data_IF_600205587088
#
_entry.id   IF_600205587088
#
_cell.length_a   1.000
_cell.length_b   1.000
_cell.length_c   1.000
_cell.angle_alpha   90.00
_cell.angle_beta   90.00
_cell.angle_gamma   90.00
#
_symmetry.space_group_name_H-M   'P 1'
#
loop_
_entity.id
_entity.type
_entity.pdbx_description
1 polymer ?
#
# COMPACT_ATOMS: atom_id res chain seq x y z
N UNK A 1 22.72 24.41 -12.38
CA UNK A 1 24.10 23.23 -11.67
C UNK A 1 23.21 22.22 -11.72
N UNK A 2 24.06 21.16 -12.68
CA UNK A 2 23.52 19.93 -13.16
C UNK A 2 24.47 19.04 -11.47
N UNK A 3 23.48 18.44 -11.19
CA UNK A 3 23.99 17.38 -10.35
C UNK A 3 25.10 16.42 -10.69
N UNK A 4 25.76 16.15 -9.72
CA UNK A 4 27.10 15.49 -10.08
C UNK A 4 26.96 14.05 -9.92
N UNK A 5 27.61 13.27 -10.56
CA UNK A 5 27.76 11.53 -10.27
C UNK A 5 27.82 10.98 -8.63
N UNK A 6 29.19 12.08 -8.06
CA UNK A 6 29.31 11.30 -6.90
C UNK A 6 28.08 12.46 -5.92
N UNK A 7 27.32 13.15 -5.91
CA UNK A 7 26.09 13.39 -5.10
C UNK A 7 25.11 12.26 -6.07
N UNK A 8 24.97 11.93 -6.76
CA UNK A 8 23.77 10.96 -7.37
C UNK A 8 24.20 9.68 -6.17
N UNK A 9 25.38 9.16 -6.22
CA UNK A 9 26.43 8.15 -5.53
C UNK A 9 25.69 8.38 -3.91
N UNK A 10 26.08 9.14 -3.59
CA UNK A 10 25.66 9.83 -1.98
C UNK A 10 24.44 9.84 -1.72
N UNK A 11 23.30 10.18 -2.87
CA UNK A 11 22.00 10.01 -2.24
C UNK A 11 21.22 8.53 -2.68
N UNK A 12 21.74 7.70 -3.19
CA UNK A 12 21.56 6.28 -3.47
C UNK A 12 22.25 5.51 -2.04
N UNK A 13 23.23 6.02 -1.73
CA UNK A 13 24.03 5.31 -0.39
C UNK A 13 22.99 5.79 0.73
N UNK A 14 22.55 6.77 0.92
CA UNK A 14 21.78 7.61 2.02
C UNK A 14 20.27 6.49 1.76
N UNK A 15 19.51 6.37 0.62
CA UNK A 15 18.38 5.81 0.42
C UNK A 15 18.03 4.43 0.59
N UNK A 16 19.29 3.81 0.13
CA UNK A 16 19.70 1.90 0.74
C UNK A 16 19.99 1.80 2.29
N UNK A 17 20.53 2.55 2.93
CA UNK A 17 20.48 2.77 4.14
C UNK A 17 19.57 3.10 5.13
N UNK A 18 18.75 4.23 4.57
CA UNK A 18 17.24 4.46 5.01
C UNK A 18 16.39 3.05 5.40
N UNK A 19 16.20 2.53 4.45
CA UNK A 19 15.71 1.02 4.02
C UNK A 19 16.33 -0.10 4.53
N UNK A 20 18.13 -0.01 5.31
CA UNK A 20 18.46 -0.93 6.22
C UNK A 20 18.88 -1.86 4.95
N UNK A 21 19.65 -1.60 4.10
CA UNK A 21 20.02 -2.68 2.66
C UNK A 21 21.12 -2.58 2.33
N UNK A 22 22.23 -4.04 2.33
CA UNK A 22 23.19 -3.80 2.07
C UNK A 22 23.28 -3.39 0.66
N UNK A 23 25.08 -3.58 0.04
CA UNK A 23 25.13 -2.95 -1.16
C UNK A 23 24.78 -4.52 -2.13
N UNK A 24 24.90 -5.51 -1.37
CA UNK A 24 24.66 -7.50 -1.90
C UNK A 24 22.89 -7.07 -2.50
N UNK A 25 22.21 -6.61 -1.31
CA UNK A 25 20.51 -6.12 -1.56
C UNK A 25 20.19 -5.56 -2.62
N UNK A 26 21.14 -4.43 -2.63
CA UNK A 26 20.24 -3.35 -3.94
C UNK A 26 20.54 -4.21 -4.96
N UNK A 27 21.73 -4.24 -5.00
CA UNK A 27 22.74 -4.43 -6.18
C UNK A 27 21.60 -5.63 -6.99
N UNK A 28 20.99 -6.68 -5.94
CA UNK A 28 20.24 -8.11 -6.20
C UNK A 28 18.83 -7.52 -6.75
N UNK A 29 17.92 -6.71 -6.02
CA UNK A 29 16.77 -5.89 -6.56
C UNK A 29 17.13 -5.27 -7.98
N UNK A 30 18.09 -4.59 -8.14
CA UNK A 30 18.68 -4.18 -9.65
C UNK A 30 18.99 -4.59 -10.53
N UNK A 31 19.13 -5.81 -10.54
CA UNK A 31 20.07 -6.58 -11.38
C UNK A 31 21.17 -6.08 -11.81
N UNK A 32 22.03 -5.83 -11.19
CA UNK A 32 23.62 -5.32 -10.79
C UNK A 32 24.00 -6.38 -10.25
N UNK A 33 25.26 -6.10 -11.01
CA UNK A 33 26.57 -6.79 -9.85
C UNK A 33 26.89 -5.56 -8.69
N UNK A 34 27.29 -6.50 -7.58
CA UNK A 34 27.82 -5.30 -6.11
C UNK A 34 29.20 -4.12 -6.70
N UNK A 35 29.94 -5.19 -7.77
CA UNK A 35 31.17 -3.93 -7.41
C UNK A 35 30.97 -2.94 -8.57
N UNK A 36 29.83 -2.80 -9.68
CA UNK A 36 28.69 -1.96 -10.80
C UNK A 36 28.71 -0.75 -9.68
N UNK A 37 27.25 -1.55 -8.64
CA UNK A 37 26.88 -0.36 -7.60
C UNK A 37 27.71 0.59 -6.88
N UNK A 38 28.71 -0.48 -6.17
CA UNK A 38 29.77 0.27 -5.18
C UNK A 38 30.79 1.18 -6.23
N UNK A 39 31.12 0.90 -7.65
CA UNK A 39 31.61 2.50 -7.68
C UNK A 39 30.27 3.32 -8.47
N UNK A 40 29.24 3.06 -8.51
CA UNK A 40 28.31 4.40 -8.80
C UNK A 40 28.48 5.03 -7.51
N UNK A 41 27.87 4.42 -6.54
CA UNK A 41 27.65 4.63 -4.80
C UNK A 41 29.27 5.81 -4.94
N UNK A 42 30.12 5.65 -5.17
CA UNK A 42 31.39 5.99 -5.05
C UNK A 42 31.34 7.37 -5.64
N UNK A 43 30.46 7.61 -7.11
CA UNK A 43 30.93 8.49 -8.15
C UNK A 43 32.09 8.10 -9.19
N UNK A 44 32.46 7.02 -9.22
CA UNK A 44 33.13 6.74 -10.03
C UNK A 44 32.87 6.28 -11.21
N UNK A 45 31.52 6.08 -11.31
CA UNK A 45 30.68 5.59 -12.41
C UNK A 45 29.53 6.19 -12.81
N UNK A 46 29.14 6.61 -14.08
CA UNK A 46 27.71 7.40 -14.17
C UNK A 46 26.58 6.21 -13.92
N UNK A 47 25.53 6.84 -13.50
CA UNK A 47 24.21 5.50 -13.53
C UNK A 47 23.87 5.91 -14.78
N UNK A 48 22.75 4.80 -15.98
CA UNK A 48 22.09 5.12 -17.26
C UNK A 48 21.16 5.23 -16.49
N UNK A 49 19.92 5.54 -17.66
CA UNK A 49 18.99 6.04 -17.70
C UNK A 49 17.71 5.10 -16.89
N UNK A 50 18.29 3.29 -17.38
CA UNK A 50 17.74 2.53 -16.87
C UNK A 50 17.89 1.97 -15.43
N UNK A 51 19.12 2.44 -15.56
CA UNK A 51 19.42 1.63 -13.93
C UNK A 51 19.31 2.72 -13.10
N UNK A 52 19.22 3.87 -13.42
CA UNK A 52 18.25 5.31 -12.57
C UNK A 52 16.73 5.01 -12.38
N UNK A 53 16.07 4.42 -13.79
CA UNK A 53 14.31 4.03 -13.09
C UNK A 53 14.76 2.78 -11.84
N UNK A 54 15.52 1.50 -12.30
CA UNK A 54 16.11 0.55 -11.51
C UNK A 54 15.90 0.89 -10.07
N UNK A 55 16.71 1.78 -10.22
CA UNK A 55 16.91 2.41 -8.90
C UNK A 55 15.84 2.96 -8.32
N UNK A 56 15.14 3.80 -8.70
CA UNK A 56 14.13 4.56 -8.75
C UNK A 56 12.99 3.78 -7.93
N UNK A 57 12.92 2.39 -9.16
CA UNK A 57 11.95 2.03 -8.42
C UNK A 57 12.14 0.63 -7.27
N UNK A 58 13.41 -0.13 -7.13
CA UNK A 58 13.65 -0.62 -5.75
C UNK A 58 13.57 0.58 -4.51
N UNK A 59 14.25 1.62 -4.85
CA UNK A 59 14.32 2.59 -3.79
C UNK A 59 13.05 3.44 -3.39
N UNK A 60 12.26 3.72 -3.78
CA UNK A 60 10.72 4.08 -4.11
C UNK A 60 11.08 5.77 -3.97
N UNK A 61 11.91 6.40 -4.88
CA UNK A 61 12.43 7.84 -5.02
C UNK A 61 11.32 7.79 -6.39
N UNK A 62 11.68 9.41 -6.48
CA UNK A 62 11.00 10.17 -7.63
C UNK A 62 12.44 10.56 -8.13
N UNK A 63 12.01 10.41 -9.67
CA UNK A 63 13.49 10.98 -10.63
C UNK A 63 13.33 12.46 -10.21
N UNK A 64 12.48 13.34 -10.91
CA UNK A 64 12.41 14.58 -10.54
C UNK A 64 13.19 14.95 -9.09
N UNK A 65 12.67 14.53 -8.10
CA UNK A 65 13.02 15.13 -7.00
C UNK A 65 14.41 14.56 -6.67
N UNK A 66 14.75 13.09 -6.63
CA UNK A 66 16.21 12.77 -6.92
C UNK A 66 17.17 13.52 -7.27
N UNK A 67 16.58 13.88 -8.58
CA UNK A 67 17.62 14.85 -9.77
C UNK A 67 17.94 16.55 -8.81
N UNK A 68 16.47 16.85 -7.81
CA UNK A 68 16.60 18.08 -7.56
C UNK A 68 17.52 18.92 -6.72
N UNK A 69 17.60 20.44 -6.41
CA UNK A 69 18.61 20.65 -5.48
C UNK A 69 18.09 20.60 -3.95
N UNK A 70 16.90 20.40 -3.94
CA UNK A 70 16.17 20.35 -2.61
C UNK A 70 15.41 19.04 -1.96
N UNK A 71 16.75 17.80 -2.89
CA UNK A 71 16.90 16.32 -2.07
C UNK A 71 17.30 16.51 -0.52
N UNK A 72 16.43 15.88 0.30
CA UNK A 72 16.69 15.86 1.23
C UNK A 72 16.22 14.61 1.95
N UNK A 73 17.16 13.53 2.43
CA UNK A 73 16.49 12.10 3.37
C UNK A 73 16.51 11.65 4.13
N UNK A 74 14.90 11.77 4.06
CA UNK A 74 14.03 12.11 5.54
C UNK A 74 12.62 12.94 5.03
N UNK A 75 12.78 13.83 4.16
CA UNK A 75 11.63 14.70 4.49
C UNK A 75 10.32 14.02 2.83
N UNK A 76 11.27 12.48 2.39
CA UNK A 76 10.11 12.31 1.63
C UNK A 76 8.45 11.53 1.85
N UNK A 77 8.22 11.76 3.10
CA UNK A 77 7.10 11.52 3.73
C UNK A 77 5.85 12.64 3.71
N UNK A 78 6.39 13.71 3.28
CA UNK A 78 5.34 15.06 3.66
C UNK A 78 5.49 15.65 2.99
N UNK A 79 4.63 16.50 2.32
CA UNK A 79 4.09 17.73 1.65
C UNK A 79 5.15 18.69 0.69
N UNK A 80 5.02 18.34 -0.86
CA UNK A 80 5.45 19.23 -1.28
C UNK A 80 4.54 19.47 -2.77
N UNK A 81 3.50 19.21 -2.26
CA UNK A 81 2.94 19.45 -3.91
C UNK A 81 1.43 20.93 -3.66
N UNK A 82 1.72 21.50 -3.00
CA UNK A 82 0.75 22.43 -2.46
C UNK A 82 1.91 23.63 -2.82
N UNK A 83 2.39 23.78 -3.76
CA UNK A 83 2.31 25.34 -4.89
C UNK A 83 2.90 26.06 -6.05
N UNK A 84 2.46 25.26 -6.90
CA UNK A 84 2.15 25.81 -8.33
C UNK A 84 0.87 25.48 -8.81
N UNK A 85 0.25 27.28 -8.86
CA UNK A 85 -0.59 27.55 -9.25
C UNK A 85 -1.83 27.57 -9.46
N UNK A 86 -2.79 28.60 -9.40
CA UNK A 86 -4.13 29.17 -9.27
C UNK A 86 -4.92 28.25 -10.38
N UNK A 87 -6.31 27.74 -9.88
CA UNK A 87 -7.18 27.55 -10.72
C UNK A 87 -7.35 26.26 -11.20
N UNK A 88 -7.73 25.75 -10.60
CA UNK A 88 -8.85 23.93 -11.04
C UNK A 88 -8.71 23.37 -9.61
N UNK A 89 -9.89 23.65 -9.14
CA UNK A 89 -9.94 22.62 -7.78
C UNK A 89 -10.49 21.29 -8.15
N UNK A 90 -9.08 20.44 -8.63
CA UNK A 90 -9.43 19.22 -8.60
C UNK A 90 -9.50 18.61 -7.70
N UNK A 91 -10.65 18.72 -6.61
CA UNK A 91 -10.75 17.78 -4.92
C UNK A 91 -9.89 16.01 -5.44
N UNK A 92 -8.51 15.82 -5.50
CA UNK A 92 -7.82 14.75 -5.76
C UNK A 92 -7.31 14.78 -4.29
N UNK A 93 -8.19 13.33 -3.19
CA UNK A 93 -7.72 13.65 -2.08
C UNK A 93 -6.32 12.58 -2.01
N UNK A 94 -5.41 12.72 -2.19
CA UNK A 94 -3.90 12.00 -1.74
C UNK A 94 -3.87 11.00 -0.59
N UNK A 95 -4.01 9.91 -0.72
CA UNK A 95 -3.64 9.31 0.73
C UNK A 95 -2.95 9.46 0.97
N UNK A 96 -2.78 9.33 1.99
CA UNK A 96 -1.69 9.59 3.62
C UNK A 96 -1.66 8.49 4.55
N UNK A 97 -1.27 7.73 4.47
CA UNK A 97 -0.58 6.27 5.79
C UNK A 97 -1.28 7.27 6.64
N UNK A 98 -2.36 6.82 7.53
CA UNK A 98 -2.01 6.63 8.99
C UNK A 98 -1.38 5.54 9.89
N UNK A 99 -0.63 5.21 10.04
CA UNK A 99 0.17 4.62 10.74
C UNK A 99 -0.54 3.44 11.57
N UNK A 100 -1.18 4.50 12.94
CA UNK A 100 -1.92 3.92 14.29
C UNK A 100 -3.17 3.35 13.53
N UNK A 101 -3.99 4.30 12.50
CA UNK A 101 -5.26 4.00 12.51
C UNK A 101 -5.06 2.78 11.72
N UNK A 102 -4.39 2.37 10.70
CA UNK A 102 -4.23 1.23 10.09
C UNK A 102 -3.87 0.21 10.53
N UNK A 103 -2.92 0.26 11.99
CA UNK A 103 -2.37 -1.21 13.03
C UNK A 103 -4.10 -0.87 13.55
N UNK A 104 -4.79 0.11 13.90
CA UNK A 104 -6.06 -0.28 14.93
C UNK A 104 -6.48 -0.79 14.09
N UNK A 105 -7.25 -0.70 12.50
CA UNK A 105 -7.83 -1.03 11.69
C UNK A 105 -7.36 -2.62 11.59
N UNK A 106 -6.58 -3.19 11.05
CA UNK A 106 -5.58 -4.50 11.33
C UNK A 106 -5.69 -5.34 12.16
N UNK A 107 -5.65 -4.89 13.51
CA UNK A 107 -6.15 -5.52 14.99
C UNK A 107 -7.52 -5.55 15.03
N UNK A 108 -8.36 -4.79 14.38
CA UNK A 108 -9.92 -4.80 14.45
C UNK A 108 -10.49 -5.98 13.51
N UNK A 109 -9.86 -6.11 12.19
CA UNK A 109 -10.40 -6.87 11.37
C UNK A 109 -9.92 -8.35 11.95
N UNK A 110 -8.35 -8.71 12.72
CA UNK A 110 -7.55 -9.77 13.06
C UNK A 110 -9.12 -10.35 14.43
N UNK A 111 -9.17 -9.58 15.04
CA UNK A 111 -9.67 -9.80 16.64
C UNK A 111 -11.31 -10.77 16.06
N UNK A 112 -12.13 -9.42 15.14
CA UNK A 112 -13.23 -10.28 14.07
C UNK A 112 -13.04 -11.42 13.76
N UNK A 113 -12.15 -11.78 13.24
CA UNK A 113 -11.54 -12.84 12.14
C UNK A 113 -11.40 -13.89 12.94
N UNK A 114 -10.80 -13.85 14.31
CA UNK A 114 -9.69 -14.92 15.10
C UNK A 114 -10.21 -16.30 15.13
N UNK A 115 -11.56 -16.56 15.36
CA UNK A 115 -12.02 -17.81 14.99
C UNK A 115 -12.44 -18.77 13.39
N UNK A 116 -11.65 -17.77 12.44
CA UNK A 116 -11.73 -18.39 11.71
C UNK A 116 -10.79 -18.31 10.73
N UNK A 117 -10.54 -19.79 10.64
CA UNK A 117 -9.39 -21.10 9.87
C UNK A 117 -8.83 -20.36 8.41
N UNK A 118 -9.73 -19.78 7.51
CA UNK A 118 -9.56 -19.58 6.22
C UNK A 118 -8.71 -18.17 5.98
N UNK A 119 -9.07 -17.03 6.89
CA UNK A 119 -8.44 -16.09 7.17
C UNK A 119 -6.74 -15.85 7.27
N UNK A 120 -6.00 -16.34 6.50
CA UNK A 120 -4.92 -16.09 6.43
C UNK A 120 -4.64 -14.93 5.16
N UNK A 121 -3.03 -14.49 5.50
CA UNK A 121 -2.56 -13.56 4.57
C UNK A 121 -3.44 -12.77 3.25
N UNK A 122 -3.51 -13.73 2.44
CA UNK A 122 -4.78 -13.18 1.61
C UNK A 122 -5.69 -12.55 1.98
N UNK A 123 -6.52 -13.29 2.63
CA UNK A 123 -8.05 -12.93 2.80
C UNK A 123 -7.64 -11.57 3.43
N UNK A 124 -7.04 -11.74 4.26
CA UNK A 124 -6.41 -10.05 5.40
C UNK A 124 -5.94 -8.61 4.57
N UNK A 125 -5.48 -8.77 3.00
CA UNK A 125 -5.17 -7.99 2.25
C UNK A 125 -6.29 -7.63 1.84
N UNK A 126 -7.50 -8.56 1.40
CA UNK A 126 -8.60 -7.94 0.48
C UNK A 126 -9.83 -7.22 1.38
N UNK A 127 -9.90 -8.20 2.98
CA UNK A 127 -10.27 -7.26 3.92
C UNK A 127 -10.56 -5.92 4.12
N UNK A 128 -8.59 -6.02 4.04
CA UNK A 128 -7.97 -4.13 4.11
C UNK A 128 -8.81 -3.67 2.80
N UNK A 129 -8.32 -3.70 1.57
CA UNK A 129 -8.29 -3.23 -0.08
C UNK A 129 -9.94 -3.02 0.52
N UNK A 130 -11.02 -3.57 0.65
CA UNK A 130 -12.39 -3.37 0.43
C UNK A 130 -13.04 -2.47 1.56
N UNK A 131 -12.34 -2.39 2.74
CA UNK A 131 -12.54 -1.84 3.54
C UNK A 131 -12.17 -0.27 3.48
N UNK A 132 -10.77 -0.15 3.26
CA UNK A 132 -10.83 1.29 2.75
C UNK A 132 -11.49 1.65 1.31
N UNK A 133 -11.63 0.80 0.58
CA UNK A 133 -12.04 1.60 -1.10
C UNK A 133 -13.86 1.52 -0.76
N UNK A 134 -14.11 0.94 -0.21
CA UNK A 134 -15.93 1.05 0.26
C UNK A 134 -15.97 2.36 1.33
N UNK A 135 -15.05 2.67 2.46
CA UNK A 135 -14.93 3.79 2.50
C UNK A 135 -14.91 5.35 2.15
N UNK A 136 -13.74 4.98 0.87
CA UNK A 136 -13.66 5.78 0.02
C UNK A 136 -14.81 6.45 -0.77
N UNK A 137 -15.14 4.91 -0.95
CA UNK A 137 -16.78 5.37 -1.97
C UNK A 137 -17.79 6.14 -1.37
N UNK A 138 -17.87 5.89 -0.59
CA UNK A 138 -18.82 6.39 0.66
C UNK A 138 -18.94 7.70 0.99
N UNK A 139 -17.64 8.08 1.64
CA UNK A 139 -17.50 9.18 2.40
C UNK A 139 -16.54 9.98 1.68
N UNK A 140 -15.71 9.55 0.85
CA UNK A 140 -14.69 10.68 -0.33
C UNK A 140 -13.60 10.89 0.76
N UNK A 141 -13.86 10.05 1.66
CA UNK A 141 -12.21 10.10 2.63
C UNK A 141 -11.61 8.93 2.73
N UNK A 142 -10.16 9.02 3.21
CA UNK A 142 -9.56 7.66 3.31
C UNK A 142 -9.72 7.55 4.88
N UNK A 143 -9.87 5.61 5.22
CA UNK A 143 -10.09 5.26 6.48
C UNK A 143 -8.62 5.02 6.67
N UNK A 144 -7.41 4.17 6.56
CA UNK A 144 -6.83 4.56 6.79
C UNK A 144 -5.43 5.34 5.53
N UNK A 145 -5.60 5.36 4.39
CA UNK A 145 -4.82 6.35 3.76
C UNK A 145 -3.83 5.50 3.30
N UNK A 146 -3.76 3.87 3.61
CA UNK A 146 -2.80 3.02 2.76
C UNK A 146 -3.46 2.99 1.11
N UNK A 147 -2.04 2.75 0.33
CA UNK A 147 -1.83 2.76 -0.81
C UNK A 147 -1.61 1.04 -1.07
N UNK A 148 -2.59 0.87 -2.56
CA UNK A 148 -2.68 -0.38 -2.93
C UNK A 148 -1.62 -0.87 -4.31
N UNK A 149 -1.63 -2.04 -4.08
CA UNK A 149 -0.46 -2.28 -5.52
C UNK A 149 -1.65 -3.29 -6.35
N UNK A 150 -1.38 -3.49 -7.73
CA UNK A 150 -2.23 -3.94 -8.45
C UNK A 150 -0.88 -5.70 -8.26
N UNK A 151 -1.21 -6.73 -7.83
CA UNK A 151 -0.32 -8.08 -7.87
C UNK A 151 -0.69 -9.21 -8.52
N UNK A 152 -0.66 -9.95 -8.94
CA UNK A 152 -1.30 -11.40 -9.93
C UNK A 152 -2.31 -11.62 -8.66
N UNK A 153 -2.44 -11.90 -7.74
CA UNK A 153 -3.52 -11.99 -6.48
C UNK A 153 -4.19 -11.38 -6.05
N UNK A 154 -4.22 -10.30 -6.88
CA UNK A 154 -5.04 -9.14 -6.41
C UNK A 154 -4.48 -7.89 -5.95
N UNK A 155 -5.49 -6.97 -5.50
CA UNK A 155 -4.75 -5.87 -5.07
C UNK A 155 -3.92 -6.19 -3.27
N UNK A 156 -2.76 -5.72 -3.14
CA UNK A 156 -2.03 -5.83 -1.73
C UNK A 156 -2.05 -4.46 -1.07
N UNK A 157 -2.08 -4.09 -0.24
CA UNK A 157 -1.54 -3.17 1.05
C UNK A 157 -0.43 -2.60 0.80
N UNK A 158 0.72 -1.62 0.68
CA UNK A 158 2.15 -1.12 0.24
C UNK A 158 2.02 -0.92 2.16
N UNK A 159 3.58 -0.96 2.30
CA UNK A 159 4.29 -1.06 3.47
C UNK A 159 3.61 -1.69 4.76
N UNK A 160 2.33 -3.01 4.24
CA UNK A 160 2.28 -3.47 5.36
C UNK A 160 2.99 -4.38 5.89
N UNK A 161 4.17 -5.42 5.43
CA UNK A 161 4.97 -5.92 5.94
C UNK A 161 6.36 -5.11 6.60
N UNK A 162 6.28 -4.30 6.68
CA UNK A 162 7.34 -3.38 7.31
C UNK A 162 6.11 -3.42 8.76
N UNK A 163 4.79 -3.07 8.47
CA UNK A 163 4.11 -2.36 9.90
C UNK A 163 3.95 -3.68 10.32
N UNK A 164 4.12 -5.03 10.06
CA UNK A 164 3.91 -6.32 11.12
C UNK A 164 5.23 -6.59 11.73
N UNK A 165 5.66 -6.45 10.93
CA UNK A 165 7.29 -6.47 11.62
C UNK A 165 6.88 -5.62 12.90
N UNK A 166 7.09 -4.83 12.79
CA UNK A 166 6.98 -3.18 14.25
C UNK A 166 6.09 -4.06 14.74
N UNK A 167 4.70 -4.50 14.90
CA UNK A 167 3.51 -4.63 15.53
C UNK A 167 4.30 -6.17 16.34
N UNK A 168 4.89 -7.16 15.56
CA UNK A 168 5.38 -8.45 16.58
C UNK A 168 6.58 -8.19 16.96
N UNK A 169 7.59 -7.00 16.57
CA UNK A 169 8.72 -6.52 17.14
C UNK A 169 8.47 -5.89 18.61
N UNK A 170 7.05 -5.51 19.01
CA UNK A 170 6.32 -4.78 20.33
C UNK A 170 5.37 -5.69 20.62
N UNK A 171 5.13 -6.67 20.57
CA UNK A 171 4.19 -7.76 20.66
C UNK A 171 2.65 -7.64 20.25
N UNK A 172 2.55 -7.03 19.41
CA UNK A 172 1.27 -6.68 18.91
C UNK A 172 0.45 -7.73 18.72
N UNK A 173 1.11 -8.82 17.69
CA UNK A 173 0.46 -9.06 16.54
C UNK A 173 1.89 -10.74 16.82
N UNK A 174 0.98 -12.02 16.68
CA UNK A 174 1.68 -13.18 16.28
C UNK A 174 1.81 -13.64 14.61
N UNK A 175 3.41 -13.74 14.55
CA UNK A 175 2.72 -14.71 12.77
C UNK A 175 2.65 -16.08 12.87
N UNK A 176 1.42 -16.50 12.50
CA UNK A 176 1.93 -18.06 12.60
C UNK A 176 1.75 -18.85 11.10
N UNK A 177 2.75 -20.29 11.11
CA UNK A 177 2.59 -20.69 9.85
C UNK A 177 1.97 -21.57 10.04
N UNK A 178 0.89 -22.04 9.55
CA UNK A 178 -0.72 -23.37 9.50
C UNK A 178 -0.62 -24.02 7.85
N UNK A 179 -1.27 -24.53 8.21
CA UNK A 179 -1.59 -25.38 7.10
C UNK A 179 -3.16 -25.32 7.17
N UNK A 180 -3.81 -25.18 5.67
CA UNK A 180 -5.24 -25.18 5.34
C UNK A 180 -5.31 -25.70 4.23
N UNK A 181 -6.49 -27.08 4.11
CA UNK A 181 -6.85 -27.83 2.95
C UNK A 181 -5.70 -28.07 2.01
N UNK A 182 -4.16 -28.63 3.21
CA UNK A 182 -2.96 -28.95 2.23
C UNK A 182 -2.23 -27.65 1.71
N UNK A 183 -2.92 -26.75 1.89
CA UNK A 183 -2.24 -25.63 1.40
C UNK A 183 -1.19 -24.80 2.81
N UNK A 184 0.04 -24.10 2.50
CA UNK A 184 0.83 -23.13 3.36
C UNK A 184 0.03 -22.54 3.59
N UNK A 185 -0.47 -22.13 4.64
CA UNK A 185 -0.57 -20.08 5.54
C UNK A 185 0.29 -19.91 6.18
N UNK A 186 0.04 -18.45 5.77
CA UNK A 186 0.39 -17.18 7.20
C UNK A 186 -0.82 -16.71 7.81
N UNK A 187 -0.69 -17.09 8.81
CA UNK A 187 -2.23 -16.44 9.81
C UNK A 187 -1.31 -15.19 10.97
N UNK A 188 -2.13 -14.31 10.83
CA UNK A 188 -2.00 -13.38 12.11
C UNK A 188 -3.09 -13.59 13.36
N UNK A 189 -1.89 -13.60 14.70
CA UNK A 189 -2.49 -14.06 15.48
C UNK A 189 -2.67 -12.15 16.66
N UNK A 190 -3.88 -11.39 16.41
CA UNK A 190 -4.25 -10.33 17.27
C UNK A 190 -3.46 -10.51 18.96
N UNK A 191 -2.36 -10.04 19.34
CA UNK A 191 -2.29 -9.94 20.80
C UNK A 191 -2.42 -8.84 21.75
N UNK A 192 -2.85 -7.67 21.24
CA UNK A 192 -4.04 -6.78 21.83
C UNK A 192 -5.35 -6.56 21.01
N UNK A 193 -5.72 -5.94 21.88
CA UNK A 193 -6.88 -5.60 21.21
C UNK A 193 -7.11 -3.70 20.59
N UNK A 194 -8.17 -4.19 19.29
CA UNK A 194 -8.37 -2.76 18.65
C UNK A 194 -8.97 -2.13 19.63
N UNK A 195 -7.86 -0.37 19.97
CA UNK A 195 -9.05 0.50 20.67
C UNK A 195 -9.67 1.30 19.94
N UNK A 196 -11.37 1.07 19.95
CA UNK A 196 -12.14 1.07 19.39
C UNK A 196 -12.83 3.09 19.68
N UNK A 197 -11.77 3.29 20.24
CA UNK A 197 -11.75 4.67 19.94
C UNK A 197 -11.35 6.15 19.45
N UNK A 198 -10.70 4.95 18.72
CA UNK A 198 -9.88 5.59 17.43
C UNK A 198 -10.73 5.33 16.08
N UNK A 199 -11.80 4.82 16.01
CA UNK A 199 -12.99 4.61 14.59
C UNK A 199 -13.64 5.42 15.30
N UNK A 200 -14.09 6.31 14.31
CA UNK A 200 -15.52 6.14 13.93
C UNK A 200 -16.59 5.62 14.01
N UNK A 201 -17.97 5.99 13.91
CA UNK A 201 -18.90 4.60 13.84
C UNK A 201 -19.30 4.10 12.67
N UNK A 202 -19.03 5.49 11.54
CA UNK A 202 -18.95 4.61 10.50
C UNK A 202 -17.86 4.05 9.32
N UNK A 203 -16.79 4.24 10.69
CA UNK A 203 -15.78 3.42 9.73
C UNK A 203 -15.82 2.32 10.52
N UNK A 204 -16.08 1.77 11.53
CA UNK A 204 -16.20 0.55 12.02
C UNK A 204 -17.59 -0.22 11.34
N UNK A 205 -18.80 0.53 10.65
CA UNK A 205 -20.06 0.15 9.93
C UNK A 205 -19.26 -0.34 8.75
N UNK A 206 -18.73 0.42 8.09
CA UNK A 206 -17.83 -0.43 6.67
C UNK A 206 -17.25 -1.24 6.82
N UNK A 207 -16.26 -1.48 8.16
CA UNK A 207 -15.22 -2.48 8.55
C UNK A 207 -16.24 -3.60 8.91
N UNK A 208 -16.93 -3.66 9.44
CA UNK A 208 -17.97 -4.74 9.80
C UNK A 208 -18.96 -5.36 8.03
N UNK A 209 -19.27 -4.67 7.62
CA UNK A 209 -19.95 -4.78 6.45
C UNK A 209 -18.72 -5.59 5.70
N UNK A 210 -17.90 -5.34 5.57
CA UNK A 210 -16.68 -6.20 4.51
C UNK A 210 -16.78 -7.32 5.25
N UNK A 211 -16.45 -7.48 6.85
CA UNK A 211 -16.03 -8.75 7.05
C UNK A 211 -17.26 -9.67 7.14
N UNK A 212 -18.22 -9.04 7.15
CA UNK A 212 -19.77 -9.86 7.57
C UNK A 212 -19.65 -10.42 5.83
N UNK A 213 -18.99 -9.74 4.95
CA UNK A 213 -19.66 -10.22 3.87
C UNK A 213 -18.40 -11.07 3.13
N UNK A 214 -16.95 -10.98 3.42
CA UNK A 214 -16.00 -11.29 2.74
C UNK A 214 -15.05 -12.40 3.73
N UNK A 215 -15.22 -12.68 5.11
CA UNK A 215 -14.14 -13.05 5.89
C UNK A 215 -14.73 -14.76 6.22
N UNK A 216 -15.27 -15.04 5.20
CA UNK A 216 -15.91 -16.82 5.20
C UNK A 216 -15.46 -17.06 4.12
N UNK A 217 -14.98 -16.29 3.35
CA UNK A 217 -15.06 -17.09 1.65
C UNK A 217 -13.45 -17.36 1.60
N UNK A 218 -12.95 -18.09 0.83
CA UNK A 218 -11.62 -18.94 0.84
C UNK A 218 -10.78 -18.11 -0.05
N UNK A 219 -9.37 -18.01 0.46
CA UNK A 219 -8.47 -17.37 -0.48
C UNK A 219 -8.52 -16.99 -2.24
N UNK A 220 -8.97 -17.85 -2.91
CA UNK A 220 -9.45 -17.85 -4.09
C UNK A 220 -10.38 -17.21 -4.43
N UNK A 221 -11.43 -17.28 -3.72
CA UNK A 221 -12.64 -17.07 -4.06
C UNK A 221 -12.51 -15.67 -4.04
N UNK A 222 -12.00 -14.78 -2.70
CA UNK A 222 -11.61 -13.20 -2.91
C UNK A 222 -11.10 -13.00 -3.57
N UNK A 223 -10.08 -13.38 -3.97
CA UNK A 223 -8.90 -12.94 -4.88
C UNK A 223 -9.77 -12.45 -6.11
N UNK A 224 -10.13 -14.04 -7.00
CA UNK A 224 -11.29 -13.88 -8.15
C UNK A 224 -12.51 -12.65 -8.15
N UNK A 225 -12.90 -12.47 -6.52
CA UNK A 225 -13.86 -11.44 -6.84
C UNK A 225 -12.95 -9.89 -6.70
N UNK A 226 -11.88 -9.95 -5.96
CA UNK A 226 -11.01 -8.73 -6.20
C UNK A 226 -10.28 -8.37 -7.60
N UNK A 227 -10.17 -9.08 -8.43
CA UNK A 227 -10.02 -8.74 -9.81
C UNK A 227 -11.06 -8.61 -10.98
N UNK A 228 -12.44 -8.45 -9.95
CA UNK A 228 -13.51 -7.82 -10.69
C UNK A 228 -14.11 -6.44 -10.95
N UNK A 229 -12.93 -6.64 -9.80
CA UNK A 229 -13.26 -4.61 -9.08
C UNK A 229 -12.87 -3.63 -9.87
N UNK A 230 -13.64 -2.65 -10.65
CA UNK A 230 -13.09 -1.77 -11.39
C UNK A 230 -11.62 -1.02 -10.71
N UNK A 231 -11.52 -0.71 -9.65
CA UNK A 231 -9.81 -0.31 -9.48
C UNK A 231 -8.71 -1.32 -9.36
N UNK A 232 -9.05 -2.58 -9.63
CA UNK A 232 -8.48 -3.63 -10.00
C UNK A 232 -8.04 -3.84 -11.30
N UNK A 233 -9.29 -3.63 -11.81
CA UNK A 233 -9.22 -4.01 -13.64
C UNK A 233 -8.56 -2.94 -14.26
N UNK A 234 -8.85 -1.84 -13.84
CA UNK A 234 -8.36 -0.14 -14.69
C UNK A 234 -7.23 0.02 -14.60
N UNK A 235 -6.78 -0.84 -13.21
CA UNK A 235 -5.24 -0.16 -13.06
C UNK A 235 -4.26 -1.60 -13.87
N UNK A 236 -2.23 -0.98 -14.09
CA UNK A 236 -1.77 -1.70 -14.77
C UNK A 236 -1.17 -2.72 -13.59
N UNK A 237 -0.65 -3.59 -14.11
CA UNK A 237 0.12 -4.98 -13.67
C UNK A 237 1.40 -4.27 -12.74
N UNK A 238 1.34 -3.95 -11.22
CA UNK A 238 2.47 -3.33 -10.36
C UNK A 238 1.78 -2.17 -10.38
N UNK A 239 0.85 -1.23 -10.93
CA UNK A 239 0.88 0.21 -10.54
C UNK A 239 0.08 0.56 -9.45
N UNK A 240 0.35 1.43 -8.76
CA UNK A 240 -0.80 1.77 -7.94
C UNK A 240 -2.65 2.12 -8.06
N UNK A 241 -3.18 1.17 -7.29
CA UNK A 241 -4.58 1.73 -7.74
C UNK A 241 -5.19 2.59 -6.96
N UNK A 242 -5.21 3.55 -8.25
CA UNK A 242 -6.50 4.20 -7.67
C UNK A 242 -7.78 4.71 -6.57
N UNK A 243 -7.69 5.11 -6.00
CA UNK A 243 -8.94 5.04 -5.35
C UNK A 243 -10.43 5.97 -5.70
N UNK A 244 -9.72 6.93 -6.72
CA UNK A 244 -10.89 7.43 -7.46
C UNK A 244 -11.68 6.42 -8.72
N UNK A 245 -10.73 5.13 -8.92
CA UNK A 245 -11.89 4.25 -9.20
C UNK A 245 -12.48 3.42 -8.66
N UNK A 246 -13.24 3.77 -7.65
CA UNK A 246 -14.13 3.11 -6.70
C UNK A 246 -15.40 3.96 -7.02
N UNK A 247 -15.52 5.31 -7.72
CA UNK A 247 -16.79 5.32 -7.86
C UNK A 247 -17.03 5.67 -9.42
N UNK A 248 -16.44 4.34 -10.21
CA UNK A 248 -16.56 3.80 -11.31
C UNK A 248 -17.07 2.32 -11.35
N UNK A 249 -17.31 2.01 -9.99
CA UNK A 249 -17.80 0.42 -9.67
C UNK A 249 -19.30 0.53 -9.83
N UNK A 250 -19.83 -0.97 -10.70
CA UNK A 250 -21.07 -1.66 -10.41
C UNK A 250 -21.73 -2.28 -9.53
N UNK A 251 -22.79 -2.76 -9.45
CA UNK A 251 -23.08 -3.95 -8.68
C UNK A 251 -22.05 -5.41 -9.05
N UNK A 252 -21.86 -6.19 -8.33
CA UNK A 252 -22.03 -6.17 -6.89
C UNK A 252 -20.60 -5.39 -5.73
N UNK A 253 -20.24 -4.62 -6.61
CA UNK A 253 -19.14 -4.11 -5.96
C UNK A 253 -19.19 -2.51 -5.52
N UNK A 254 -19.75 -2.22 -6.28
CA UNK A 254 -20.53 -0.63 -5.53
C UNK A 254 -21.19 -0.68 -4.10
N UNK A 255 -20.66 -0.01 -2.99
CA UNK A 255 -21.59 0.26 -1.75
C UNK A 255 -22.46 1.54 -1.53
N UNK A 256 -22.25 2.21 -2.44
CA UNK A 256 -22.76 3.47 -3.05
C UNK A 256 -24.10 3.66 -3.88
N UNK A 257 -25.31 3.78 -3.08
CA UNK A 257 -26.74 3.94 -3.81
C UNK A 257 -26.49 5.21 -4.99
N UNK A 258 -26.26 4.77 -5.89
CA UNK A 258 -26.03 6.44 -7.13
C UNK A 258 -27.77 6.28 -7.43
N UNK A 259 -28.58 7.08 -6.57
CA UNK A 259 -30.23 7.02 -7.40
C UNK A 259 -30.32 7.08 -8.10
N UNK A 260 -31.32 6.36 -8.71
CA UNK A 260 -31.33 6.59 -10.17
C UNK A 260 -32.44 7.98 -10.31
N UNK A 261 -32.00 8.57 -10.25
CA UNK A 261 -32.87 10.03 -11.33
C UNK A 261 -34.01 9.31 -11.88
N UNK A 262 -35.41 9.41 -11.64
CA UNK A 262 -36.20 8.93 -12.46
C UNK A 262 -36.47 9.67 -13.62
N UNK A 263 -36.65 8.95 -14.75
CA UNK A 263 -36.17 9.51 -16.05
C UNK A 263 -37.47 10.28 -16.23
N UNK A 264 -37.59 11.51 -16.57
CA UNK A 264 -38.67 12.84 -17.04
C UNK A 264 -39.02 12.36 -18.09
N UNK A 265 -40.27 11.28 -17.90
CA UNK A 265 -40.93 11.02 -18.93
C UNK A 265 -41.64 12.43 -20.23
#
# INVERSE_FOLDING_TARGET
MSITQKEIGQRIIELRKMKGWSQEDLAKAIKMSRSSLAQIELGNRGVDIMELQRLATALEFSLDYFLSKEFTVGEHIEDKEQKRNGKMEVRISVPSLQVNKFKNVLLYILERCAGKPNVGETVLYKLLYFSDFNYYELYEDHLTGARYRKLPYGPVPQKLDSIIAQMIDKGQLQRVKTDYHGYPQTRYIPLEKADLTQLKASEKEVIDKVINQLSDWSAAAISNYSHKDMPWLASKEGDEIDYELAFYREAPFSVRNYGNEPEEQ
#
